data_IF_478689635751
#
_entry.id   IF_478689635751
#
_cell.length_a   1.000
_cell.length_b   1.000
_cell.length_c   1.000
_cell.angle_alpha   90.00
_cell.angle_beta   90.00
_cell.angle_gamma   90.00
#
_symmetry.space_group_name_H-M   'P 1'
#
loop_
_entity.id
_entity.type
_entity.pdbx_description
1 polymer ?
#
# COMPACT_ATOMS: atom_id res chain seq x y z
N UNK A 1 -30.11 -4.63 7.89
CA UNK A 1 -28.55 -5.32 8.05
C UNK A 1 -27.98 -3.84 9.50
N UNK A 2 -27.19 -4.31 10.49
CA UNK A 2 -26.56 -3.41 11.57
C UNK A 2 -25.13 -2.76 10.46
N UNK A 3 -25.19 -1.37 10.83
CA UNK A 3 -23.85 -0.77 10.56
C UNK A 3 -22.47 -1.87 10.98
N UNK A 4 -22.64 -2.96 11.93
CA UNK A 4 -21.41 -3.41 12.61
C UNK A 4 -21.13 -4.87 11.38
N UNK A 5 -22.32 -5.41 11.33
CA UNK A 5 -22.21 -6.20 10.26
C UNK A 5 -21.97 -6.15 8.62
N UNK A 6 -22.18 -5.18 8.24
CA UNK A 6 -22.07 -4.76 6.98
C UNK A 6 -20.83 -4.67 6.50
N UNK A 7 -19.63 -3.88 7.18
CA UNK A 7 -18.67 -4.06 6.88
C UNK A 7 -18.02 -5.62 6.09
N UNK A 8 -18.47 -6.81 7.48
CA UNK A 8 -17.88 -7.64 7.08
C UNK A 8 -18.66 -8.28 5.85
N UNK A 9 -19.28 -8.16 5.60
CA UNK A 9 -20.70 -8.95 4.25
C UNK A 9 -19.62 -8.58 3.50
N UNK A 10 -19.58 -6.94 3.08
CA UNK A 10 -19.10 -6.43 1.90
C UNK A 10 -17.53 -6.77 1.48
N UNK A 11 -16.88 -7.19 2.21
CA UNK A 11 -15.25 -7.97 2.41
C UNK A 11 -15.72 -9.22 2.02
N UNK A 12 -16.44 -10.23 2.77
CA UNK A 12 -16.75 -11.92 2.30
C UNK A 12 -17.45 -11.53 1.14
N UNK A 13 -17.77 -10.69 0.57
CA UNK A 13 -18.55 -10.68 -1.13
C UNK A 13 -17.38 -10.52 -1.71
N UNK A 14 -16.86 -9.50 -1.31
CA UNK A 14 -15.42 -9.01 -2.45
C UNK A 14 -14.48 -10.13 -2.60
N UNK A 15 -14.64 -10.55 -1.62
CA UNK A 15 -13.18 -12.00 -1.24
C UNK A 15 -13.94 -13.51 -2.60
N UNK A 16 -14.80 -13.37 -1.98
CA UNK A 16 -15.75 -14.17 -2.93
C UNK A 16 -15.63 -14.32 -4.74
N UNK A 17 -15.99 -12.92 -4.84
CA UNK A 17 -15.69 -13.04 -6.61
C UNK A 17 -14.46 -12.63 -7.05
N UNK A 18 -13.51 -12.07 -6.08
CA UNK A 18 -12.04 -12.20 -6.17
C UNK A 18 -11.18 -13.42 -6.52
N UNK A 19 -11.80 -14.01 -5.54
CA UNK A 19 -11.26 -15.21 -5.24
C UNK A 19 -11.19 -16.63 -6.63
N UNK A 20 -13.30 -16.46 -7.05
CA UNK A 20 -12.87 -17.04 -8.50
C UNK A 20 -11.83 -16.77 -9.31
N UNK A 21 -12.00 -15.29 -9.75
CA UNK A 21 -10.91 -15.06 -10.41
C UNK A 21 -9.68 -15.14 -10.32
N UNK A 22 -8.71 -14.78 -9.47
CA UNK A 22 -8.10 -15.20 -9.37
C UNK A 22 -7.50 -16.59 -9.44
N UNK A 23 -8.28 -17.45 -8.66
CA UNK A 23 -7.82 -19.33 -8.82
C UNK A 23 -8.14 -19.36 -10.47
N UNK A 24 -8.79 -19.00 -11.05
CA UNK A 24 -8.84 -19.05 -12.65
C UNK A 24 -7.22 -18.88 -13.56
N UNK A 25 -7.08 -17.54 -13.23
CA UNK A 25 -5.54 -16.68 -13.23
C UNK A 25 -5.07 -17.80 -13.00
N UNK A 26 -4.52 -17.99 -11.89
CA UNK A 26 -3.90 -18.95 -11.41
C UNK A 26 -3.72 -20.27 -11.94
N UNK A 27 -4.67 -20.93 -12.08
CA UNK A 27 -4.24 -22.48 -12.76
C UNK A 27 -4.04 -22.44 -13.84
N UNK A 28 -3.89 -21.23 -15.00
CA UNK A 28 -3.63 -21.24 -16.37
C UNK A 28 -2.55 -20.29 -16.54
N UNK A 29 -1.94 -19.54 -15.62
CA UNK A 29 -0.63 -18.52 -15.91
C UNK A 29 0.22 -19.48 -14.90
N UNK A 30 0.24 -19.70 -14.07
CA UNK A 30 0.90 -20.11 -12.98
C UNK A 30 2.88 -20.31 -13.29
N UNK A 31 2.94 -21.15 -14.63
CA UNK A 31 4.13 -21.56 -15.03
C UNK A 31 4.66 -20.15 -15.92
N UNK A 32 4.08 -19.73 -15.95
CA UNK A 32 4.34 -18.13 -17.21
C UNK A 32 4.98 -17.35 -16.09
N UNK A 33 4.11 -16.85 -15.06
CA UNK A 33 5.19 -16.20 -13.40
C UNK A 33 6.27 -16.82 -13.52
N UNK A 34 6.40 -18.17 -13.12
CA UNK A 34 7.63 -18.80 -12.35
C UNK A 34 8.82 -18.63 -13.35
N UNK A 35 8.81 -18.89 -14.98
CA UNK A 35 9.59 -18.16 -16.03
C UNK A 35 9.82 -17.28 -15.98
N UNK A 36 9.15 -16.00 -16.42
CA UNK A 36 9.08 -14.57 -16.09
C UNK A 36 9.99 -13.99 -15.09
N UNK A 37 9.39 -14.69 -13.89
CA UNK A 37 9.92 -14.15 -12.25
C UNK A 37 11.60 -14.55 -12.51
N UNK A 38 11.65 -16.04 -12.48
CA UNK A 38 13.00 -16.51 -12.94
C UNK A 38 14.39 -15.47 -13.68
N UNK A 39 13.95 -15.42 -14.50
CA UNK A 39 14.32 -14.53 -15.85
C UNK A 39 14.91 -13.27 -15.00
N UNK A 40 13.85 -12.64 -14.84
CA UNK A 40 13.91 -11.36 -14.02
C UNK A 40 14.35 -11.08 -13.01
N UNK A 41 14.91 -12.35 -12.17
CA UNK A 41 15.63 -12.56 -10.92
C UNK A 41 17.04 -12.46 -11.78
N UNK A 42 17.47 -13.06 -12.30
CA UNK A 42 18.34 -13.35 -13.10
C UNK A 42 19.04 -12.02 -13.35
N UNK A 43 18.44 -11.71 -14.43
CA UNK A 43 19.11 -10.42 -14.72
C UNK A 43 19.19 -9.53 -13.94
N UNK A 44 18.14 -9.24 -13.08
CA UNK A 44 18.30 -8.42 -11.74
C UNK A 44 19.54 -8.39 -10.79
N UNK A 45 19.90 -9.84 -10.36
CA UNK A 45 21.23 -9.82 -9.89
C UNK A 45 22.35 -10.29 -11.03
N UNK A 46 22.48 -9.79 -12.25
CA UNK A 46 23.86 -10.10 -13.07
C UNK A 46 23.58 -8.23 -13.48
N UNK A 47 22.59 -7.38 -13.10
CA UNK A 47 22.44 -6.13 -12.52
C UNK A 47 23.17 -5.42 -11.55
N UNK A 48 22.84 -6.02 -10.35
CA UNK A 48 23.54 -5.59 -9.29
C UNK A 48 25.34 -6.05 -9.43
N UNK A 49 25.52 -6.74 -9.84
CA UNK A 49 26.92 -7.40 -9.80
C UNK A 49 27.68 -6.33 -10.78
N UNK A 50 27.01 -5.90 -12.07
CA UNK A 50 27.52 -4.75 -12.57
C UNK A 50 27.81 -3.54 -12.01
N UNK A 51 27.16 -3.06 -10.68
CA UNK A 51 27.17 -2.19 -10.11
C UNK A 51 28.53 -1.56 -9.63
N UNK A 52 28.87 -0.49 -9.96
CA UNK A 52 29.76 0.40 -9.26
C UNK A 52 29.88 -0.07 -7.63
N UNK A 53 31.24 -0.39 -7.58
CA UNK A 53 31.16 -0.36 -5.40
C UNK A 53 30.54 1.08 -5.02
N UNK A 54 30.82 1.94 -5.40
CA UNK A 54 30.10 3.00 -4.84
C UNK A 54 28.79 3.60 -4.70
N UNK A 55 28.03 2.50 -5.62
CA UNK A 55 26.35 2.86 -5.52
C UNK A 55 25.79 1.66 -4.70
N UNK A 56 25.56 1.89 -3.46
CA UNK A 56 25.04 0.93 -2.60
C UNK A 56 23.40 0.25 -3.06
N UNK A 57 23.60 -0.97 -3.08
CA UNK A 57 22.53 -1.80 -3.45
C UNK A 57 21.29 -0.88 -2.83
N UNK A 58 21.62 -0.98 -1.60
CA UNK A 58 20.37 -0.15 -0.53
C UNK A 58 19.48 0.78 -1.10
N UNK A 59 20.49 1.80 -2.03
CA UNK A 59 19.93 2.81 -3.44
C UNK A 59 18.66 2.47 -3.64
N UNK A 60 18.90 1.99 -5.03
CA UNK A 60 18.28 0.96 -6.24
C UNK A 60 17.01 0.22 -5.02
N UNK A 61 17.30 -0.81 -4.60
CA UNK A 61 15.98 -1.46 -3.37
C UNK A 61 15.25 -0.94 -2.69
N UNK A 62 15.85 0.36 -1.93
CA UNK A 62 14.70 1.77 -1.48
C UNK A 62 13.96 2.55 -2.34
N UNK A 63 14.60 2.54 -3.82
CA UNK A 63 13.73 3.10 -4.58
C UNK A 63 12.35 2.18 -4.75
N UNK A 64 12.72 0.88 -5.67
CA UNK A 64 11.77 -0.18 -5.29
C UNK A 64 10.36 -0.69 -4.86
N UNK A 65 10.98 -0.37 -3.17
CA UNK A 65 10.10 -0.93 -1.99
C UNK A 65 9.17 0.40 -2.08
N UNK A 66 10.09 2.12 -2.39
CA UNK A 66 8.76 2.94 -2.00
C UNK A 66 8.03 3.11 -3.35
N UNK A 67 8.50 2.46 -4.27
CA UNK A 67 7.70 3.03 -5.78
C UNK A 67 6.37 1.61 -4.96
N UNK A 68 6.87 1.03 -4.64
CA UNK A 68 5.50 -0.43 -4.49
C UNK A 68 4.77 0.40 -3.38
N UNK A 69 5.61 1.03 -1.92
CA UNK A 69 4.39 1.59 -1.19
C UNK A 69 3.86 2.68 -1.44
N UNK A 70 4.12 3.57 -2.66
CA UNK A 70 3.65 4.75 -2.73
C UNK A 70 2.05 4.29 -3.80
N UNK A 71 2.22 2.89 -4.50
CA UNK A 71 0.87 2.51 -5.04
C UNK A 71 -0.30 1.83 -3.62
N UNK A 72 0.05 2.23 -2.99
CA UNK A 72 -1.04 1.69 -1.82
C UNK A 72 -2.15 2.88 -1.86
N UNK A 73 -3.64 1.73 -2.01
CA UNK A 73 -4.77 2.24 -1.87
C UNK A 73 -5.59 2.05 -0.79
N UNK A 74 -6.52 2.86 -0.58
CA UNK A 74 -7.23 2.72 1.39
C UNK A 74 -8.62 1.95 0.25
N UNK A 75 -8.95 0.94 0.71
CA UNK A 75 -10.23 -0.12 0.43
C UNK A 75 -10.94 0.57 1.16
N UNK A 76 -12.49 1.19 1.15
CA UNK A 76 -13.49 1.27 1.68
C UNK A 76 -14.50 0.75 1.62
N UNK A 77 -14.72 0.20 0.54
CA UNK A 77 -15.48 -0.89 0.40
C UNK A 77 -16.91 -0.26 0.01
N UNK A 78 -17.00 1.25 -0.04
CA UNK A 78 -18.39 2.05 0.15
C UNK A 78 -18.87 1.87 -1.29
N UNK A 79 -20.26 1.61 -1.02
CA UNK A 79 -20.83 1.71 -2.80
C UNK A 79 -21.66 3.04 -2.96
N UNK A 80 -21.49 3.31 -4.10
CA UNK A 80 -22.16 4.87 -4.39
C UNK A 80 -23.52 4.65 -3.97
N UNK A 81 -24.13 3.52 -4.88
CA UNK A 81 -25.81 3.65 -4.51
C UNK A 81 -26.38 3.89 -3.04
N UNK A 82 -25.21 3.42 -1.96
CA UNK A 82 -25.66 3.48 -0.73
C UNK A 82 -25.58 4.68 0.04
N UNK A 83 -24.89 5.72 -0.79
CA UNK A 83 -24.21 6.84 0.41
C UNK A 83 -25.23 8.12 0.86
N UNK A 84 -26.58 8.07 -0.37
CA UNK A 84 -27.84 8.43 0.17
C UNK A 84 -28.15 8.46 1.89
N UNK A 85 -28.44 6.90 2.60
CA UNK A 85 -28.22 6.37 3.87
C UNK A 85 -27.06 6.22 4.03
N UNK A 86 -26.18 6.29 3.45
CA UNK A 86 -24.87 6.67 4.79
C UNK A 86 -24.54 7.88 5.26
N UNK A 87 -24.87 9.14 4.40
CA UNK A 87 -24.96 9.92 4.89
C UNK A 87 -25.16 10.96 6.44
N UNK A 88 -26.74 10.42 6.66
CA UNK A 88 -27.14 10.61 8.05
C UNK A 88 -26.44 9.54 9.42
N UNK A 89 -25.63 8.59 8.75
CA UNK A 89 -24.73 7.60 9.77
C UNK A 89 -23.71 8.41 9.95
N UNK A 90 -23.21 9.49 9.29
CA UNK A 90 -21.85 9.62 9.42
C UNK A 90 -21.22 9.20 10.81
N UNK A 91 -21.37 9.85 11.75
CA UNK A 91 -20.81 9.65 13.22
C UNK A 91 -20.94 8.64 13.71
N UNK A 92 -21.68 7.44 13.27
CA UNK A 92 -21.82 6.23 13.72
C UNK A 92 -20.88 5.07 12.77
N UNK A 93 -20.13 5.45 11.32
CA UNK A 93 -19.26 5.23 10.62
C UNK A 93 -18.06 5.15 10.83
N UNK A 94 -17.79 6.24 11.88
CA UNK A 94 -16.58 5.62 12.31
C UNK A 94 -15.28 4.29 12.63
N UNK A 95 -16.46 3.26 12.77
CA UNK A 95 -15.75 2.16 13.08
C UNK A 95 -15.71 1.33 11.69
N UNK A 96 -16.40 1.84 11.08
CA UNK A 96 -16.48 1.54 9.64
C UNK A 96 -15.25 1.16 9.07
N UNK A 97 -15.27 2.37 8.97
CA UNK A 97 -13.98 3.34 8.26
C UNK A 97 -12.45 2.70 8.89
N UNK A 98 -12.49 3.01 10.19
CA UNK A 98 -11.13 2.40 10.71
C UNK A 98 -11.21 0.57 10.70
N UNK A 99 -11.88 -0.08 10.48
CA UNK A 99 -11.71 -1.41 9.77
C UNK A 99 -11.28 -1.85 8.55
N UNK A 100 -11.81 -0.15 7.41
CA UNK A 100 -11.35 -0.47 5.95
C UNK A 100 -9.98 -0.09 6.18
N UNK A 101 -9.77 0.63 6.56
CA UNK A 101 -7.78 1.02 7.12
C UNK A 101 -7.18 0.19 7.60
N UNK A 102 -7.44 -0.53 9.00
CA UNK A 102 -6.72 -1.41 9.28
C UNK A 102 -6.79 -2.67 8.20
N UNK A 103 -7.41 -2.94 7.21
CA UNK A 103 -7.63 -3.96 6.48
C UNK A 103 -6.58 -3.36 5.32
N UNK A 104 -6.40 -2.29 4.28
CA UNK A 104 -5.82 -1.71 3.56
C UNK A 104 -4.29 -1.81 4.24
N UNK A 105 -4.38 -1.61 5.67
CA UNK A 105 -3.28 -2.00 6.37
C UNK A 105 -2.47 -3.24 6.40
N UNK A 106 -3.25 -4.11 6.47
CA UNK A 106 -2.86 -5.24 6.57
C UNK A 106 -2.12 -6.12 5.51
N UNK A 107 -3.32 -5.77 4.12
CA UNK A 107 -3.01 -5.85 3.34
C UNK A 107 -1.57 -5.38 2.73
N UNK A 108 -1.02 -4.15 2.94
CA UNK A 108 -0.06 -3.42 2.63
C UNK A 108 1.42 -3.96 3.67
N UNK A 109 0.98 -4.20 4.82
CA UNK A 109 2.26 -5.01 5.55
C UNK A 109 2.46 -6.48 5.04
N UNK A 110 1.29 -7.37 4.98
CA UNK A 110 1.63 -8.51 4.22
C UNK A 110 2.43 -8.32 2.37
N UNK A 111 2.55 -7.94 1.67
CA UNK A 111 3.16 -7.42 0.52
C UNK A 111 4.65 -6.90 0.62
N UNK A 112 4.82 -6.06 1.47
CA UNK A 112 5.89 -5.11 1.98
C UNK A 112 6.45 -6.62 2.81
N UNK A 113 6.46 -7.00 3.92
CA UNK A 113 6.88 -8.92 4.64
C UNK A 113 7.51 -9.60 3.46
N UNK A 114 6.56 -9.98 2.54
CA UNK A 114 6.93 -11.02 1.12
C UNK A 114 7.92 -10.30 0.05
N UNK A 115 7.72 -9.26 0.00
CA UNK A 115 8.92 -8.91 -0.95
C UNK A 115 9.94 -8.33 -0.38
N UNK A 116 10.04 -7.58 1.11
CA UNK A 116 11.05 -7.44 1.25
C UNK A 116 12.37 -8.88 2.16
N UNK A 117 11.76 -10.07 2.48
CA UNK A 117 11.90 -11.16 2.33
C UNK A 117 12.61 -11.69 1.55
N UNK A 118 12.27 -11.82 0.65
CA UNK A 118 12.87 -12.25 -0.72
C UNK A 118 13.97 -11.22 -1.36
N UNK A 119 13.42 -9.74 -1.01
CA UNK A 119 14.91 -9.33 -1.78
C UNK A 119 16.31 -9.23 -0.68
N UNK A 120 15.76 -8.99 0.37
CA UNK A 120 16.63 -9.24 1.43
C UNK A 120 17.65 -10.59 1.09
N UNK A 121 16.84 -11.58 1.34
CA UNK A 121 17.29 -12.80 1.25
C UNK A 121 17.98 -13.11 -0.53
N UNK A 122 17.89 -12.20 -0.90
CA UNK A 122 18.63 -12.27 -2.55
C UNK A 122 19.94 -11.14 -2.58
N UNK A 123 19.66 -10.16 -2.09
CA UNK A 123 20.94 -9.29 -2.30
C UNK A 123 20.99 -8.52 -1.37
N UNK A 124 20.78 -8.94 -0.04
CA UNK A 124 21.63 -8.22 1.31
C UNK A 124 22.13 -9.48 2.13
N UNK A 125 23.16 -9.87 2.13
CA UNK A 125 24.09 -10.67 2.79
C UNK A 125 24.13 -10.38 4.37
N UNK A 126 23.72 -9.34 4.55
CA UNK A 126 24.36 -8.41 5.64
C UNK A 126 23.70 -8.02 6.22
N UNK A 127 21.76 -7.75 5.65
CA UNK A 127 21.00 -7.22 6.48
C UNK A 127 20.27 -8.72 7.31
N UNK A 128 19.95 -8.22 8.29
CA UNK A 128 18.87 -9.54 9.44
C UNK A 128 17.69 -8.71 9.58
N UNK A 129 16.84 -9.82 9.68
CA UNK A 129 15.69 -9.76 9.80
C UNK A 129 15.28 -10.15 11.16
N UNK A 130 15.45 -9.29 11.79
CA UNK A 130 14.93 -9.04 13.48
C UNK A 130 13.48 -8.45 13.86
N UNK A 131 13.37 -8.67 15.01
CA UNK A 131 11.83 -8.43 15.37
C UNK A 131 11.49 -6.85 15.20
N UNK A 132 12.85 -5.80 15.41
CA UNK A 132 12.56 -4.49 15.26
C UNK A 132 12.75 -3.96 13.71
N UNK A 133 13.58 -5.10 12.79
CA UNK A 133 12.90 -4.46 12.09
C UNK A 133 12.37 -4.79 10.80
N UNK A 134 11.06 -5.53 11.53
CA UNK A 134 9.68 -6.06 10.98
C UNK A 134 8.72 -5.34 11.62
N UNK A 135 9.47 -4.70 12.84
CA UNK A 135 8.04 -3.52 13.92
C UNK A 135 8.18 -2.03 12.61
N UNK A 136 9.56 -1.77 12.65
CA UNK A 136 9.89 -0.61 11.89
C UNK A 136 9.16 -0.83 10.00
N UNK A 137 8.81 -1.81 9.57
CA UNK A 137 7.90 -2.01 8.27
C UNK A 137 6.61 -2.10 8.74
N UNK A 138 6.19 -2.29 9.84
CA UNK A 138 4.72 -2.25 9.67
C UNK A 138 4.39 -1.12 10.50
N UNK A 139 5.27 -0.03 10.97
CA UNK A 139 5.02 1.00 11.11
C UNK A 139 5.12 2.15 9.92
N UNK A 140 5.73 1.61 9.10
CA UNK A 140 6.40 2.66 7.90
C UNK A 140 4.73 1.99 6.96
N UNK A 141 4.34 1.21 6.75
CA UNK A 141 3.37 0.75 6.20
C UNK A 141 2.02 1.20 7.07
N UNK A 142 2.22 1.63 7.95
CA UNK A 142 0.68 2.17 9.00
C UNK A 142 0.85 3.74 8.44
N UNK A 143 2.03 4.51 8.38
CA UNK A 143 2.20 5.95 8.00
C UNK A 143 1.83 5.89 6.54
N UNK A 144 2.08 5.00 5.70
CA UNK A 144 2.12 5.30 4.66
C UNK A 144 0.81 5.31 4.17
N UNK A 145 -0.38 4.30 4.75
CA UNK A 145 -1.79 4.30 4.94
C UNK A 145 -2.58 6.06 5.33
N UNK A 146 -1.92 6.19 6.79
CA UNK A 146 -2.60 7.24 6.94
C UNK A 146 -2.58 8.75 6.50
N UNK A 147 -0.55 9.10 5.61
CA UNK A 147 -0.89 9.90 4.38
C UNK A 147 -1.57 9.81 3.69
N UNK A 148 -1.72 9.00 2.83
CA UNK A 148 -2.86 8.24 2.01
C UNK A 148 -3.98 8.57 1.66
N UNK A 149 -4.70 8.42 3.45
CA UNK A 149 -6.01 8.77 3.95
C UNK A 149 -6.20 10.06 4.23
N UNK A 150 -4.99 10.89 3.87
CA UNK A 150 -5.13 12.63 4.40
C UNK A 150 -5.53 13.48 3.09
N UNK A 151 -4.98 12.78 1.87
CA UNK A 151 -5.32 13.25 0.21
C UNK A 151 -6.58 13.26 0.28
N UNK A 152 -7.71 12.78 1.10
CA UNK A 152 -8.67 12.96 0.84
C UNK A 152 -9.13 14.27 0.83
N UNK A 153 -8.91 15.44 2.14
CA UNK A 153 -8.57 16.35 2.12
C UNK A 153 -8.09 17.86 0.95
N UNK A 154 -7.31 17.37 0.42
CA UNK A 154 -6.26 18.18 -0.52
C UNK A 154 -7.07 18.25 -1.89
N UNK A 155 -7.89 19.41 -2.23
CA UNK A 155 -8.48 19.63 -3.16
C UNK A 155 -7.73 20.18 -4.09
N UNK A 156 -6.64 21.20 -4.11
CA UNK A 156 -5.79 21.83 -4.85
C UNK A 156 -4.53 20.17 -5.12
N UNK A 157 -4.21 20.39 -6.48
CA UNK A 157 -3.55 19.58 -7.16
C UNK A 157 -2.06 19.87 -6.61
N UNK A 158 -1.64 21.23 -7.06
CA UNK A 158 -0.37 21.53 -5.92
C UNK A 158 -0.20 20.87 -5.37
N UNK A 159 -0.89 20.92 -4.10
CA UNK A 159 -0.76 20.62 -2.46
C UNK A 159 -0.91 19.36 -2.60
N UNK A 160 -1.78 18.32 -3.26
CA UNK A 160 -1.88 17.31 -3.51
C UNK A 160 -0.18 16.46 -4.35
N UNK A 161 0.54 17.16 -5.12
CA UNK A 161 1.58 17.07 -5.38
C UNK A 161 2.49 17.36 -4.50
N UNK A 162 2.76 18.09 -4.24
CA UNK A 162 3.53 18.20 -2.92
C UNK A 162 3.59 16.99 -1.86
N UNK A 163 2.05 16.90 -1.72
CA UNK A 163 1.65 16.03 -0.26
C UNK A 163 2.43 14.47 -0.28
N UNK A 164 2.53 13.94 -1.89
CA UNK A 164 2.57 13.01 -3.14
C UNK A 164 4.24 12.75 -2.55
N UNK A 165 5.09 14.10 -2.83
CA UNK A 165 6.66 14.01 -3.34
C UNK A 165 6.73 13.69 -1.91
N UNK A 166 6.40 14.51 -1.26
CA UNK A 166 7.07 14.40 1.01
C UNK A 166 6.48 13.13 0.93
N UNK A 167 5.49 12.62 0.58
CA UNK A 167 5.27 10.96 1.30
C UNK A 167 6.32 10.05 0.45
N UNK A 168 6.59 10.38 -0.81
CA UNK A 168 7.16 9.74 -1.36
C UNK A 168 9.33 9.44 -0.88
N UNK A 169 9.44 11.06 -0.46
CA UNK A 169 10.64 11.03 -0.08
C UNK A 169 10.63 10.95 1.10
N UNK A 170 9.92 11.14 1.92
CA UNK A 170 10.03 10.14 3.30
C UNK A 170 10.12 9.11 3.44
N UNK A 171 9.08 8.29 2.85
CA UNK A 171 9.12 6.46 2.41
C UNK A 171 10.77 6.58 2.10
N UNK A 172 11.14 6.79 0.85
CA UNK A 172 12.26 6.46 0.56
C UNK A 172 13.35 6.62 1.91
N UNK A 173 13.47 7.62 2.34
CA UNK A 173 14.62 7.83 3.48
C UNK A 173 14.54 6.72 4.49
N UNK A 174 13.30 6.24 5.00
CA UNK A 174 12.70 5.43 5.99
C UNK A 174 13.56 4.44 5.64
N UNK A 175 12.74 3.86 4.36
CA UNK A 175 13.55 2.88 4.07
C UNK A 175 14.95 2.67 3.54
N UNK A 176 15.31 3.18 2.69
CA UNK A 176 16.95 3.34 2.45
C UNK A 176 17.56 3.16 4.21
N UNK A 177 17.45 4.35 5.06
CA UNK A 177 17.87 3.81 6.61
C UNK A 177 17.92 2.54 7.00
N UNK A 178 16.74 1.76 6.87
CA UNK A 178 16.09 0.49 7.78
C UNK A 178 17.05 -0.12 7.31
N UNK A 179 16.66 -0.51 5.31
CA UNK A 179 18.20 -1.36 4.92
C UNK A 179 19.13 -1.54 5.19
N UNK A 180 20.10 -0.16 5.55
CA UNK A 180 21.14 -0.14 5.91
C UNK A 180 21.49 -0.04 7.56
N UNK A 181 20.51 -0.39 7.97
CA UNK A 181 20.48 -1.13 9.32
C UNK A 181 20.30 0.41 10.65
N UNK A 182 20.63 1.32 9.92
CA UNK A 182 20.77 2.41 10.82
C UNK A 182 19.08 2.94 11.36
N UNK A 183 18.91 2.44 12.49
CA UNK A 183 17.83 2.86 12.87
C UNK A 183 17.48 4.18 13.64
N UNK A 184 18.48 4.98 13.87
CA UNK A 184 19.01 6.49 14.47
C UNK A 184 17.91 7.51 12.98
N UNK A 185 18.38 6.81 12.22
CA UNK A 185 17.96 7.59 11.22
C UNK A 185 16.32 7.66 10.79
N UNK A 186 15.91 6.09 10.83
CA UNK A 186 14.69 5.42 10.98
C UNK A 186 13.82 6.03 11.61
N UNK A 187 14.05 6.77 12.80
CA UNK A 187 13.37 7.50 13.77
C UNK A 187 13.35 8.71 13.67
N UNK A 188 14.14 9.61 13.26
CA UNK A 188 14.29 10.71 13.19
C UNK A 188 13.53 10.81 11.91
N UNK A 189 13.45 10.55 10.91
CA UNK A 189 12.49 10.05 9.67
C UNK A 189 11.01 10.28 10.55
N UNK A 190 10.92 8.99 10.80
CA UNK A 190 9.14 9.02 11.64
C UNK A 190 9.02 9.89 12.26
N UNK A 191 9.63 10.72 13.49
CA UNK A 191 9.32 11.58 14.19
C UNK A 191 8.62 12.60 12.93
N UNK A 192 9.29 13.18 12.05
CA UNK A 192 9.71 14.25 10.50
C UNK A 192 7.53 13.67 10.67
N UNK A 193 7.46 13.04 9.90
CA UNK A 193 6.56 11.75 9.59
C UNK A 193 5.17 12.35 10.37
N UNK A 194 4.95 11.86 11.68
CA UNK A 194 4.18 12.24 12.83
C UNK A 194 3.84 13.03 12.98
N UNK A 195 4.90 14.20 12.85
CA UNK A 195 4.55 15.50 13.20
C UNK A 195 3.56 16.47 11.89
N UNK A 196 3.88 15.60 10.64
CA UNK A 196 3.81 15.75 9.62
C UNK A 196 1.99 15.79 9.60
N UNK A 197 1.66 14.50 10.20
CA UNK A 197 0.12 13.69 10.22
C UNK A 197 -0.31 14.51 11.44
N UNK A 198 0.32 14.64 12.19
CA UNK A 198 -0.71 15.51 13.85
C UNK A 198 -0.75 16.94 12.73
N UNK A 199 -0.20 17.87 12.15
CA UNK A 199 -0.43 18.68 11.60
C UNK A 199 -1.52 18.75 10.37
N UNK A 200 -1.91 18.02 10.02
CA UNK A 200 -3.22 17.67 9.26
C UNK A 200 -4.29 17.19 9.68
N UNK A 201 -4.14 16.00 10.95
CA UNK A 201 -4.85 15.59 12.24
C UNK A 201 -5.48 16.85 12.38
N UNK A 202 -4.90 17.61 13.33
CA UNK A 202 -5.46 19.01 13.81
C UNK A 202 -6.34 20.07 12.90
N UNK A 203 -6.66 19.74 11.74
CA UNK A 203 -7.49 20.30 10.99
C UNK A 203 -9.06 19.31 11.34
N UNK A 204 -9.85 19.25 11.84
CA UNK A 204 -11.10 18.46 12.10
C UNK A 204 -11.83 18.94 10.59
N UNK A 205 -12.22 17.74 9.53
CA UNK A 205 -12.27 17.67 8.30
C UNK A 205 -13.52 16.82 8.45
N UNK A 206 -14.23 17.09 7.84
CA UNK A 206 -14.93 15.81 7.51
C UNK A 206 -15.17 14.68 6.40
N UNK A 207 -16.12 13.99 6.48
CA UNK A 207 -15.12 12.49 5.64
C UNK A 207 -15.95 12.92 3.94
N UNK A 208 -14.74 13.20 2.79
CA UNK A 208 -14.77 13.39 1.65
C UNK A 208 -15.48 12.02 1.22
N UNK A 209 -16.76 12.30 0.96
CA UNK A 209 -17.55 11.15 0.33
C UNK A 209 -17.31 10.95 -0.64
N UNK A 210 -17.18 12.11 -2.33
CA UNK A 210 -16.48 12.16 -3.52
C UNK A 210 -15.12 11.42 -3.71
N UNK A 211 -14.55 11.77 -2.90
CA UNK A 211 -13.00 10.88 -2.83
C UNK A 211 -13.11 9.73 -2.52
N UNK A 212 -13.80 8.98 -1.46
CA UNK A 212 -13.73 7.54 -1.15
C UNK A 212 -14.78 7.17 -2.44
N UNK A 213 -15.70 7.42 -2.68
CA UNK A 213 -16.24 6.73 -4.22
C UNK A 213 -15.17 6.59 -5.45
N UNK A 214 -14.60 7.58 -5.23
CA UNK A 214 -13.26 7.74 -6.57
C UNK A 214 -12.15 6.47 -6.66
N UNK A 215 -11.78 6.65 -5.36
CA UNK A 215 -10.97 5.87 -4.71
C UNK A 215 -10.74 4.48 -4.91
N UNK A 216 -12.37 4.16 -4.43
CA UNK A 216 -13.23 2.84 -4.61
C UNK A 216 -13.09 2.56 -6.19
N UNK A 217 -14.04 2.95 -6.93
CA UNK A 217 -14.04 2.76 -7.86
C UNK A 217 -12.70 2.62 -9.03
N UNK A 218 -11.69 3.28 -8.44
CA UNK A 218 -10.16 3.23 -9.48
C UNK A 218 -9.47 2.19 -8.95
N UNK A 219 -10.36 1.92 -7.82
CA UNK A 219 -9.36 0.62 -7.37
C UNK A 219 -9.84 -0.78 -7.59
N UNK A 220 -11.38 -0.91 -8.16
CA UNK A 220 -12.56 -1.81 -8.48
C UNK A 220 -11.98 -1.91 -10.40
N UNK A 221 -11.91 -0.66 -10.73
CA UNK A 221 -11.93 -0.87 -12.05
C UNK A 221 -9.73 -0.85 -12.48
N UNK A 222 -9.09 -0.90 -11.52
CA UNK A 222 -7.72 -1.04 -11.94
C UNK A 222 -7.45 -3.05 -11.36
N UNK A 223 -8.34 -3.55 -10.45
CA UNK A 223 -8.40 -4.87 -10.70
C UNK A 223 -9.07 -5.19 -11.61
N UNK A 224 -10.19 -4.94 -12.17
CA UNK A 224 -10.90 -5.67 -13.56
C UNK A 224 -10.12 -5.56 -14.33
N UNK A 225 -8.89 -4.38 -14.71
CA UNK A 225 -8.23 -4.55 -15.88
C UNK A 225 -7.36 -5.39 -15.54
N UNK A 226 -6.71 -5.67 -14.81
CA UNK A 226 -5.91 -6.76 -14.39
C UNK A 226 -6.45 -8.00 -14.75
N UNK A 227 -7.74 -8.47 -14.42
CA UNK A 227 -7.78 -9.77 -14.65
C UNK A 227 -8.46 -9.78 -16.28
N UNK A 228 -8.98 -8.59 -16.30
CA UNK A 228 -9.53 -8.52 -18.23
C UNK A 228 -7.97 -8.90 -19.00
N UNK A 229 -6.61 -9.03 -18.46
CA UNK A 229 -5.51 -9.44 -19.38
C UNK A 229 -5.86 -10.91 -20.05
N UNK A 230 -6.34 -11.30 -18.61
CA UNK A 230 -6.02 -12.86 -19.08
C UNK A 230 -7.91 -13.60 -18.96
N UNK A 231 -8.76 -13.21 -18.46
CA UNK A 231 -10.05 -13.66 -18.55
C UNK A 231 -10.80 -12.69 -19.44
N UNK A 232 -11.57 -12.46 -19.94
CA UNK A 232 -12.94 -11.55 -20.37
C UNK A 232 -13.87 -11.29 -19.41
N UNK A 233 -13.64 -9.84 -18.75
CA UNK A 233 -14.92 -9.76 -17.68
C UNK A 233 -15.50 -8.75 -17.84
N UNK A 234 -17.17 -8.30 -17.75
CA UNK A 234 -17.52 -7.33 -17.90
C UNK A 234 -16.93 -5.74 -17.18
N UNK A 235 -16.49 -4.78 -17.72
CA UNK A 235 -15.78 -3.72 -16.90
C UNK A 235 -17.13 -3.21 -16.05
#
# INVERSE_FOLDING_TARGET
MSVKTLWGSRVQEYYRKMFRYYAIIGANVFYFFLIIGSVLIYFFHLFVQWLPPELAVEVILSLIVTYILTQTKVRTFVEKADIPFLLPLESRLTPYFIRSLLYSWVIDVSKLVIFLTIFISLFLDTTSLHLLFLLFIVAIAGFNIVMKWIEQWLENRIQLLLHRLNRFLLLYFMVYFLLKDDWMYVLIFMSVHVVYILYFMRKRRTLNWLWQIDEEERGRLKNLRFINFFIDVPI
#
